data_IF_870323986308
#
_entry.id   IF_870323986308
#
_cell.length_a   1.000
_cell.length_b   1.000
_cell.length_c   1.000
_cell.angle_alpha   90.00
_cell.angle_beta   90.00
_cell.angle_gamma   90.00
#
_symmetry.space_group_name_H-M   'P 1'
#
loop_
_entity.id
_entity.type
_entity.pdbx_description
1 polymer ?
#
# COMPACT_ATOMS: atom_id res chain seq x y z
N UNK A 1 8.21 -5.60 -14.97
CA UNK A 1 6.40 -5.35 -14.63
C UNK A 1 6.44 -4.35 -14.67
N UNK A 2 5.18 -3.43 -14.72
CA UNK A 2 4.79 -2.22 -14.38
C UNK A 2 3.15 -2.45 -13.31
N UNK A 3 2.90 -1.36 -12.21
CA UNK A 3 1.45 -2.00 -11.86
C UNK A 3 0.71 -1.35 -12.18
N UNK A 4 -0.41 -1.92 -12.72
CA UNK A 4 -1.49 -1.15 -13.59
C UNK A 4 -3.06 -1.37 -12.46
N UNK A 5 -3.70 -0.75 -13.03
CA UNK A 5 -5.44 -1.04 -12.15
C UNK A 5 -6.36 -0.41 -13.44
N UNK A 6 -7.38 -1.20 -13.83
CA UNK A 6 -8.04 -1.25 -15.03
C UNK A 6 -9.63 -1.26 -14.60
N UNK A 7 -10.29 -0.52 -15.10
CA UNK A 7 -11.81 -1.20 -14.99
C UNK A 7 -12.09 -2.03 -16.10
N UNK A 8 -13.18 -3.07 -16.15
CA UNK A 8 -13.23 -3.72 -16.40
C UNK A 8 -14.87 -4.11 -16.34
N UNK A 9 -15.81 -4.02 -17.56
CA UNK A 9 -17.01 -3.53 -17.10
C UNK A 9 -17.33 -2.66 -15.46
N UNK A 10 -18.23 -3.38 -14.61
CA UNK A 10 -18.64 -2.90 -13.20
C UNK A 10 -17.43 -3.69 -11.93
N UNK A 11 -16.48 -3.65 -12.42
CA UNK A 11 -15.10 -4.16 -11.67
C UNK A 11 -14.01 -3.54 -12.21
N UNK A 12 -13.14 -3.43 -11.28
CA UNK A 12 -11.36 -2.72 -10.96
C UNK A 12 -10.25 -3.85 -11.24
N UNK A 13 -10.05 -4.36 -11.96
CA UNK A 13 -9.13 -5.02 -11.74
C UNK A 13 -7.17 -4.47 -11.37
N UNK A 14 -6.89 -5.37 -10.82
CA UNK A 14 -5.80 -4.49 -10.12
C UNK A 14 -4.41 -5.90 -10.26
N UNK A 15 -3.44 -5.11 -11.05
CA UNK A 15 -1.89 -5.74 -10.71
C UNK A 15 -0.93 -5.28 -10.43
N UNK A 16 -0.77 -5.10 -9.21
CA UNK A 16 0.03 -4.80 -8.35
C UNK A 16 1.48 -5.34 -8.47
N UNK A 17 2.73 -4.80 -8.69
CA UNK A 17 4.15 -5.08 -8.35
C UNK A 17 4.89 -4.40 -7.29
N UNK A 18 5.68 -5.31 -6.27
CA UNK A 18 6.33 -5.23 -5.56
C UNK A 18 7.36 -5.44 -5.96
N UNK A 19 8.30 -4.47 -6.07
CA UNK A 19 9.78 -5.09 -6.44
C UNK A 19 10.81 -4.84 -5.18
N UNK A 20 12.36 -5.24 -6.27
CA UNK A 20 13.21 -4.60 -5.27
C UNK A 20 13.38 -5.35 -4.07
N UNK A 21 12.86 -6.53 -3.88
CA UNK A 21 12.74 -7.49 -2.75
C UNK A 21 13.56 -8.61 -2.40
N UNK A 22 14.51 -9.26 -1.62
CA UNK A 22 14.93 -10.53 -1.52
C UNK A 22 13.51 -11.30 -1.05
N UNK A 23 13.16 -12.36 -2.15
CA UNK A 23 12.42 -13.64 -1.71
C UNK A 23 12.93 -14.98 -1.00
N UNK A 24 13.26 -14.55 -0.01
CA UNK A 24 14.21 -16.50 0.42
C UNK A 24 13.04 -17.10 1.06
N UNK A 25 11.98 -16.55 1.65
CA UNK A 25 10.88 -16.82 2.36
C UNK A 25 10.03 -16.12 1.13
N UNK A 26 9.05 -17.18 0.63
CA UNK A 26 7.65 -16.51 -0.59
C UNK A 26 6.78 -15.75 0.83
N UNK A 27 6.78 -14.15 0.03
CA UNK A 27 5.51 -13.40 0.56
C UNK A 27 4.38 -13.92 0.34
N UNK A 28 3.33 -14.60 0.56
CA UNK A 28 1.93 -14.74 0.16
C UNK A 28 0.74 -13.79 0.48
N UNK A 29 -0.03 -13.25 -0.70
CA UNK A 29 -1.00 -12.43 -0.27
C UNK A 29 -1.95 -12.78 0.80
N UNK A 30 -2.32 -11.88 1.82
CA UNK A 30 -3.03 -12.29 3.05
C UNK A 30 -4.27 -10.98 2.19
N UNK A 31 -4.57 -10.07 2.21
CA UNK A 31 -5.72 -9.58 1.61
C UNK A 31 -5.56 -7.92 1.54
N UNK A 32 -6.19 -7.63 0.42
CA UNK A 32 -6.72 -5.71 0.35
C UNK A 32 -7.53 -5.41 0.86
N UNK A 33 -7.32 -4.13 1.41
CA UNK A 33 -8.57 -3.21 1.34
C UNK A 33 -7.85 -1.96 0.92
N UNK A 34 -9.87 -1.09 0.44
CA UNK A 34 -9.74 0.03 -0.26
C UNK A 34 -10.22 0.89 0.42
N UNK A 35 -9.30 2.04 0.50
CA UNK A 35 -9.70 3.21 1.00
C UNK A 35 -10.10 4.09 0.37
N UNK A 36 -11.41 4.48 0.19
CA UNK A 36 -12.27 5.72 -0.11
C UNK A 36 -12.76 7.03 0.17
N UNK A 37 -11.79 7.71 0.11
CA UNK A 37 -12.38 9.04 1.16
C UNK A 37 -12.87 10.02 -0.22
N UNK A 38 -13.95 10.34 0.63
CA UNK A 38 -14.78 11.73 -0.36
C UNK A 38 -15.62 12.33 0.89
N UNK A 39 -14.77 13.82 0.72
CA UNK A 39 -15.43 14.53 1.38
C UNK A 39 -15.76 16.22 0.39
N UNK A 40 -16.16 17.17 0.96
CA UNK A 40 -16.27 18.36 -0.01
C UNK A 40 -14.67 18.69 -0.46
N UNK A 41 -14.92 19.06 -1.82
CA UNK A 41 -13.41 19.06 -2.73
C UNK A 41 -12.10 17.79 -2.44
N UNK A 42 -12.52 17.07 -1.76
CA UNK A 42 -11.48 15.57 -1.72
C UNK A 42 -12.19 14.67 -1.92
N UNK A 43 -11.27 13.71 -2.77
CA UNK A 43 -11.31 12.35 -3.62
C UNK A 43 -10.32 11.55 -3.40
N UNK A 44 -9.90 11.09 -2.46
CA UNK A 44 -8.52 10.22 -2.34
C UNK A 44 -9.00 8.51 -2.70
N UNK A 45 -8.22 7.97 -3.50
CA UNK A 45 -8.56 6.24 -3.39
C UNK A 45 -7.18 5.70 -3.13
N UNK A 46 -7.06 5.10 -2.38
CA UNK A 46 -5.68 4.14 -1.38
C UNK A 46 -6.40 2.40 -1.53
N UNK A 47 -5.23 1.94 -2.17
CA UNK A 47 -5.48 0.57 -1.62
C UNK A 47 -4.35 -0.02 -0.18
N UNK A 48 -4.76 -0.68 0.21
CA UNK A 48 -3.31 -1.51 1.03
C UNK A 48 -3.34 -3.05 1.21
N UNK A 49 -2.46 -3.46 0.36
CA UNK A 49 -2.19 -4.88 -0.07
C UNK A 49 -1.18 -5.56 1.46
N UNK A 50 -1.94 -6.16 2.18
CA UNK A 50 -1.35 -7.16 2.87
C UNK A 50 -0.67 -8.63 3.03
N UNK A 51 0.43 -8.88 2.82
CA UNK A 51 1.44 -9.36 2.63
C UNK A 51 2.10 -10.77 3.99
N UNK A 52 2.42 -11.64 3.90
CA UNK A 52 3.43 -12.11 5.03
C UNK A 52 4.44 -13.42 4.27
N UNK A 53 5.22 -13.22 4.83
CA UNK A 53 6.40 -14.54 4.38
C UNK A 53 6.46 -15.20 5.66
N UNK A 54 5.75 -15.73 6.42
CA UNK A 54 5.50 -16.68 8.01
C UNK A 54 6.76 -16.36 8.90
N UNK A 55 7.11 -15.28 8.67
CA UNK A 55 8.47 -15.02 9.42
C UNK A 55 8.31 -14.24 10.71
N UNK A 56 8.16 -15.61 11.75
CA UNK A 56 7.48 -14.66 13.11
C UNK A 56 8.98 -14.29 13.68
N UNK A 57 8.28 -13.19 13.32
CA UNK A 57 9.55 -12.19 14.43
C UNK A 57 10.45 -10.30 13.82
N UNK A 58 10.01 -10.63 12.24
CA UNK A 58 10.46 -9.49 11.82
C UNK A 58 9.46 -8.88 10.74
N UNK A 59 8.84 -7.53 10.98
CA UNK A 59 7.99 -7.20 9.55
C UNK A 59 8.93 -6.98 8.69
N UNK A 60 10.27 -6.51 8.79
CA UNK A 60 10.89 -6.25 7.99
C UNK A 60 11.56 -6.85 6.23
N UNK A 61 11.59 -6.31 4.86
CA UNK A 61 11.52 -7.10 4.32
C UNK A 61 13.20 -6.51 3.54
N UNK A 62 14.47 -7.69 3.26
CA UNK A 62 15.69 -7.34 2.55
C UNK A 62 15.80 -6.59 0.92
N UNK A 63 16.50 -6.14 0.77
CA UNK A 63 16.81 -5.51 -0.84
C UNK A 63 17.04 -6.34 -1.40
N UNK A 64 16.70 -6.73 -2.89
CA UNK A 64 17.56 -7.72 -3.44
C UNK A 64 16.61 -7.55 -4.96
N UNK A 65 16.83 -8.06 -5.63
CA UNK A 65 16.00 -8.13 -7.65
C UNK A 65 15.29 -9.11 -8.12
N UNK A 66 14.56 -9.27 -6.87
CA UNK A 66 13.08 -10.25 -7.44
C UNK A 66 11.96 -9.17 -7.40
N UNK A 67 10.76 -9.41 -8.59
CA UNK A 67 9.39 -9.00 -8.47
C UNK A 67 8.55 -9.64 -7.87
N UNK A 68 7.63 -9.36 -7.37
CA UNK A 68 6.29 -10.06 -6.84
C UNK A 68 5.18 -9.51 -7.66
N UNK A 69 3.89 -10.58 -8.24
CA UNK A 69 2.95 -9.33 -8.86
C UNK A 69 1.47 -9.94 -8.27
N UNK A 70 0.91 -9.34 -7.62
CA UNK A 70 -0.64 -9.41 -6.94
C UNK A 70 -1.72 -9.33 -7.81
N UNK A 71 -2.36 -10.11 -7.65
CA UNK A 71 -3.65 -9.83 -8.64
C UNK A 71 -5.22 -9.76 -7.64
N UNK A 72 -5.77 -8.72 -8.35
CA UNK A 72 -6.99 -8.88 -7.70
C UNK A 72 -8.24 -7.92 -8.21
N UNK A 73 -9.56 -8.19 -8.18
CA UNK A 73 -10.61 -7.76 -8.50
C UNK A 73 -11.62 -7.77 -7.59
N UNK A 74 -12.07 -6.15 -7.75
CA UNK A 74 -13.46 -6.02 -7.06
C UNK A 74 -14.43 -5.08 -7.78
N UNK A 75 -15.15 -5.04 -7.00
CA UNK A 75 -16.93 -4.32 -8.05
C UNK A 75 -16.49 -3.03 -7.95
N UNK A 76 -16.59 -1.98 -9.03
CA UNK A 76 -16.85 -0.83 -9.06
C UNK A 76 -17.69 0.28 -8.65
N UNK A 77 -17.53 -0.70 -6.80
CA UNK A 77 -19.21 0.46 -6.65
C UNK A 77 -19.02 1.50 -6.29
N UNK A 78 -17.21 2.05 -5.92
CA UNK A 78 -16.95 3.28 -5.79
C UNK A 78 -16.94 4.14 -6.49
N UNK A 79 -17.15 4.44 -7.68
CA UNK A 79 -17.32 5.22 -9.16
C UNK A 79 -15.91 5.96 -9.41
N UNK A 80 -14.97 4.42 -9.41
CA UNK A 80 -13.38 4.98 -9.71
C UNK A 80 -13.71 4.90 -11.13
N UNK A 81 -12.60 6.09 -11.86
CA UNK A 81 -12.83 6.72 -13.01
C UNK A 81 -11.56 6.40 -13.99
N UNK A 82 -11.55 6.45 -14.81
CA UNK A 82 -10.57 6.16 -15.96
C UNK A 82 -9.43 7.45 -15.32
N UNK A 83 -8.51 7.81 -15.66
CA UNK A 83 -7.40 8.49 -15.07
C UNK A 83 -7.28 8.91 -13.86
N UNK A 84 -8.31 8.82 -12.87
CA UNK A 84 -8.16 8.63 -11.43
C UNK A 84 -6.55 8.24 -10.80
N UNK A 85 -5.85 8.67 -9.96
CA UNK A 85 -4.41 7.99 -9.33
C UNK A 85 -5.13 7.54 -7.67
N UNK A 86 -4.46 6.33 -7.69
CA UNK A 86 -4.50 5.24 -6.60
C UNK A 86 -3.31 5.32 -5.87
N UNK A 87 -3.28 5.64 -4.71
CA UNK A 87 -2.32 5.28 -3.92
C UNK A 87 -2.40 3.68 -3.64
N UNK A 88 -1.44 2.82 -3.92
CA UNK A 88 -0.93 1.23 -3.15
C UNK A 88 0.04 1.61 -2.41
N UNK A 89 0.01 0.63 -1.72
CA UNK A 89 0.33 0.52 -0.66
C UNK A 89 1.04 -1.27 -0.31
N UNK A 90 1.64 -1.44 0.52
CA UNK A 90 2.17 -2.85 1.05
C UNK A 90 2.21 -2.57 2.74
N UNK A 91 2.16 -3.92 2.97
CA UNK A 91 2.16 -3.94 4.23
C UNK A 91 2.73 -5.68 4.54
N UNK A 92 3.68 -5.83 5.16
CA UNK A 92 4.28 -6.90 5.56
C UNK A 92 3.38 -7.30 7.39
N UNK A 93 2.53 -7.95 7.69
CA UNK A 93 1.70 -8.31 8.92
C UNK A 93 0.91 -9.50 8.53
N UNK A 94 1.60 -10.85 9.32
CA UNK A 94 0.69 -11.96 9.84
C UNK A 94 -0.47 -11.80 10.96
N UNK A 95 -0.52 -11.10 11.55
CA UNK A 95 -1.84 -10.67 12.42
C UNK A 95 -2.58 -9.62 11.43
N UNK A 96 -3.73 -10.43 11.23
CA UNK A 96 -4.61 -9.92 10.54
C UNK A 96 -5.85 -8.50 10.95
N UNK A 97 -5.58 -8.98 12.55
CA UNK A 97 -6.17 -7.44 14.11
C UNK A 97 -5.06 -6.81 13.65
N UNK A 98 -3.73 -6.73 13.49
CA UNK A 98 -2.35 -5.57 13.80
C UNK A 98 -2.51 -4.52 12.06
N UNK A 99 -3.04 -5.63 11.40
CA UNK A 99 -3.23 -4.91 9.72
C UNK A 99 -4.28 -4.23 9.99
N UNK A 100 -5.91 -4.69 10.51
CA UNK A 100 -7.01 -3.71 10.47
C UNK A 100 -6.53 -2.67 11.39
N UNK A 101 -5.94 -2.44 12.60
CA UNK A 101 -5.57 -1.40 13.75
C UNK A 101 -4.66 -0.75 12.70
N UNK A 102 -4.05 -0.63 11.27
CA UNK A 102 -3.12 0.09 10.96
C UNK A 102 -4.18 0.98 10.05
N UNK A 103 -5.21 0.70 9.36
CA UNK A 103 -5.72 1.64 8.80
C UNK A 103 -6.39 2.99 8.67
N UNK A 104 -6.45 3.54 10.28
CA UNK A 104 -6.72 4.87 10.73
C UNK A 104 -5.12 5.59 10.23
N UNK A 105 -4.03 5.04 10.10
CA UNK A 105 -2.85 5.56 9.76
C UNK A 105 -2.33 5.72 7.99
N UNK A 106 -3.09 4.35 7.49
CA UNK A 106 -3.50 4.70 6.07
C UNK A 106 -4.22 6.17 5.53
N UNK A 107 -4.72 5.94 6.19
CA UNK A 107 -6.25 6.65 5.61
C UNK A 107 -5.27 8.48 5.83
N UNK A 108 -4.94 8.48 7.29
CA UNK A 108 -4.14 9.87 7.64
C UNK A 108 -2.94 10.33 6.64
N UNK A 109 -2.41 9.18 6.18
CA UNK A 109 -1.16 9.14 5.88
C UNK A 109 -1.97 9.60 3.66
N UNK A 110 -2.91 9.28 3.61
CA UNK A 110 -3.51 8.98 2.29
C UNK A 110 -3.50 10.82 2.08
N UNK A 111 -4.58 11.58 3.45
CA UNK A 111 -4.81 12.74 3.37
C UNK A 111 -4.10 13.26 3.57
N UNK A 112 -2.94 12.60 4.22
CA UNK A 112 -1.65 13.82 3.91
C UNK A 112 -0.46 14.28 3.26
N UNK A 113 -0.37 12.72 1.97
CA UNK A 113 0.63 12.65 0.73
C UNK A 113 -0.42 13.01 -0.32
N UNK A 114 -1.61 12.64 -0.38
CA UNK A 114 -2.76 12.29 -1.16
C UNK A 114 -2.19 11.41 -2.24
N UNK A 115 -1.96 11.08 -4.01
CA UNK A 115 -1.25 10.48 -4.96
C UNK A 115 -0.22 11.33 -5.37
N UNK A 116 0.81 11.86 -4.70
CA UNK A 116 1.50 12.67 -4.94
C UNK A 116 2.89 11.60 -4.90
N UNK A 117 3.11 11.67 -6.26
CA UNK A 117 4.38 10.61 -6.92
C UNK A 117 5.58 11.05 -6.16
N UNK A 118 6.02 12.05 -5.88
CA UNK A 118 7.42 12.94 -5.63
C UNK A 118 7.38 12.68 -4.13
N UNK A 119 6.61 12.41 -3.08
CA UNK A 119 7.12 11.82 -1.70
C UNK A 119 8.29 10.81 -1.52
N UNK A 120 8.91 11.03 -0.85
CA UNK A 120 10.16 10.15 -0.87
C UNK A 120 10.35 9.17 0.64
N UNK A 121 10.61 8.39 0.33
CA UNK A 121 10.90 7.30 1.89
C UNK A 121 11.15 8.16 3.12
N UNK A 122 11.99 9.38 2.73
CA UNK A 122 12.24 10.07 4.34
C UNK A 122 10.59 11.04 4.81
N UNK A 123 10.34 11.27 3.99
CA UNK A 123 8.95 11.57 4.35
C UNK A 123 7.92 11.26 4.68
N UNK A 124 7.91 9.47 4.52
CA UNK A 124 7.15 8.84 4.85
C UNK A 124 7.52 7.97 6.52
N UNK A 125 9.00 7.92 6.58
CA UNK A 125 9.75 7.69 7.97
C UNK A 125 9.16 8.66 9.10
N UNK A 126 9.29 10.11 8.33
CA UNK A 126 8.66 11.15 9.37
C UNK A 126 7.49 11.16 9.87
N UNK A 127 6.94 10.74 8.61
CA UNK A 127 5.31 11.29 8.92
C UNK A 127 5.10 9.98 9.99
N UNK A 128 5.49 8.92 10.09
CA UNK A 128 5.56 7.50 11.03
C UNK A 128 5.92 7.81 11.79
N UNK A 129 6.86 8.36 12.26
CA UNK A 129 7.65 9.21 13.83
C UNK A 129 6.54 9.98 13.98
N UNK A 130 5.91 10.53 13.73
CA UNK A 130 4.99 12.04 14.29
C UNK A 130 3.79 11.38 14.37
N UNK A 131 2.98 10.45 13.59
CA UNK A 131 2.18 9.74 13.97
C UNK A 131 2.13 8.76 15.50
N UNK A 132 3.16 8.05 14.97
CA UNK A 132 3.46 6.86 16.58
C UNK A 132 3.85 8.30 18.05
N UNK A 133 3.83 8.93 18.02
CA UNK A 133 4.14 10.33 18.93
C UNK A 133 2.65 10.22 19.63
N UNK A 134 1.61 10.07 18.76
CA UNK A 134 0.39 10.80 19.04
C UNK A 134 -0.17 9.21 19.30
N UNK A 135 -0.23 7.99 18.77
CA UNK A 135 -0.45 6.71 18.54
C UNK A 135 0.20 5.69 19.75
N UNK A 136 0.26 6.04 20.99
CA UNK A 136 1.22 5.53 21.64
C UNK A 136 0.61 3.72 21.50
N UNK A 137 -0.65 3.58 21.76
CA UNK A 137 -0.79 2.48 21.60
C UNK A 137 -1.13 1.24 20.34
N UNK A 138 -1.40 2.16 18.91
CA UNK A 138 -0.75 1.20 18.15
C UNK A 138 0.70 1.96 17.21
N UNK A 139 1.78 2.17 17.57
CA UNK A 139 2.74 2.94 16.95
C UNK A 139 3.23 2.36 15.29
N UNK A 140 3.23 2.96 14.23
CA UNK A 140 3.76 2.28 13.22
C UNK A 140 5.55 2.65 13.68
N UNK A 141 5.76 0.95 13.79
CA UNK A 141 7.03 0.49 13.95
C UNK A 141 7.67 0.38 12.47
N UNK A 142 8.53 1.62 11.86
CA UNK A 142 9.10 1.28 11.01
C UNK A 142 10.79 1.02 11.53
N UNK A 143 11.02 -0.39 12.09
CA UNK A 143 11.47 -0.78 12.80
C UNK A 143 12.79 -1.63 11.87
N UNK A 144 12.64 -0.83 10.44
CA UNK A 144 13.54 -1.55 9.77
C UNK A 144 14.87 -0.27 9.11
N UNK A 145 15.62 0.25 10.03
CA UNK A 145 16.35 1.38 10.15
C UNK A 145 17.99 0.87 9.28
N UNK A 146 18.11 -0.36 9.03
CA UNK A 146 18.84 -0.71 8.17
C UNK A 146 18.33 -1.53 7.22
N UNK A 147 17.17 -1.97 6.87
CA UNK A 147 16.30 -2.81 5.68
C UNK A 147 15.64 -1.79 5.16
N UNK A 148 14.55 -2.35 4.30
CA UNK A 148 13.46 -1.76 3.48
C UNK A 148 12.52 -1.22 4.83
N UNK A 149 12.19 0.16 4.51
CA UNK A 149 10.62 -0.16 5.58
C UNK A 149 9.46 -0.82 5.00
N UNK A 150 8.85 -1.41 5.93
CA UNK A 150 7.97 -2.63 5.22
C UNK A 150 6.74 -1.75 5.44
N UNK A 151 6.42 -0.75 5.75
CA UNK A 151 5.24 -0.40 5.84
C UNK A 151 5.58 1.40 5.97
N UNK A 152 4.54 2.02 4.87
CA UNK A 152 4.04 1.24 3.71
C UNK A 152 5.26 1.03 2.52
N UNK A 153 5.64 0.29 2.38
CA UNK A 153 6.22 -0.26 0.98
C UNK A 153 5.26 0.36 -0.37
N UNK A 154 6.07 1.12 -1.69
CA UNK A 154 5.48 1.66 -2.20
C UNK A 154 5.59 0.74 -3.96
N UNK A 155 4.34 0.56 -4.66
CA UNK A 155 4.60 0.26 -6.15
C UNK A 155 5.83 1.22 -6.81
N UNK A 156 6.23 0.24 -7.77
CA UNK A 156 7.49 1.06 -9.25
C UNK A 156 7.04 2.46 -9.12
N UNK A 157 5.87 2.90 -9.51
CA UNK A 157 4.97 4.40 -9.39
C UNK A 157 5.17 4.76 -8.26
N UNK A 158 6.21 4.86 -6.97
CA UNK A 158 5.92 6.18 -5.89
C UNK A 158 5.11 4.99 -5.30
N UNK A 159 4.15 3.88 -5.41
CA UNK A 159 3.12 4.08 -4.96
C UNK A 159 2.05 4.42 -5.07
N UNK A 160 1.80 5.13 -6.64
CA UNK A 160 0.47 5.98 -7.40
C UNK A 160 0.58 5.51 -8.54
N UNK A 161 -0.88 4.79 -8.69
CA UNK A 161 -1.27 4.15 -9.97
C UNK A 161 -2.08 4.91 -10.64
N UNK A 162 -2.29 5.10 -12.01
CA UNK A 162 -3.47 5.90 -12.88
C UNK A 162 -4.71 4.41 -13.29
N UNK A 163 -5.66 4.92 -13.12
CA UNK A 163 -6.39 4.18 -13.18
C UNK A 163 -6.63 4.14 -15.15
N UNK A 164 -6.78 2.78 -15.84
CA UNK A 164 -6.64 3.02 -17.15
C UNK A 164 -8.07 2.04 -17.73
N UNK A 165 -8.65 2.37 -18.83
CA UNK A 165 -9.98 1.16 -19.23
C UNK A 165 -9.47 0.59 -20.41
N UNK A 166 -9.86 -0.55 -19.92
CA UNK A 166 -9.90 -1.59 -21.14
C UNK A 166 -10.31 -1.98 -22.14
N UNK A 167 -9.96 -1.62 -23.51
CA UNK A 167 -11.14 -1.66 -25.09
C UNK A 167 -12.23 -2.27 -24.85
#
# INVERSE_FOLDING_TARGET
MMSTIKIENDYIRFEVVLKGILNINPFEFRRAKIINIVEPGISLKGVVINISNDNLGTPCMEDGNEELTFRFIIKNDLGWKKDDYVRVSFLNEVDYRDFEKLMPYFEARLRRFDCDPSITAENFLDYSKEWSKFNTNNPVDDKCEYLMSPIPRQTHDGGVVRIEELP
#
